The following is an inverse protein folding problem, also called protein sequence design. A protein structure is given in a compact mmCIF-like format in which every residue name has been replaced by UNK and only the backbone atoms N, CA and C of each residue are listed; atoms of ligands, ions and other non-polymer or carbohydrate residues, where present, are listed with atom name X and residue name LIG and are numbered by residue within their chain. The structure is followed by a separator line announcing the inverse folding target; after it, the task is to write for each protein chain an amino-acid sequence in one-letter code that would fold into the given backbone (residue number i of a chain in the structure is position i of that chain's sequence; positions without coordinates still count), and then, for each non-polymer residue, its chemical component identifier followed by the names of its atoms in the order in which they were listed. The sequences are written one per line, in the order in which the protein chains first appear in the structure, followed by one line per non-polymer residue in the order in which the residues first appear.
data_IF_573239920332
#
_entry.id   IF_573239920332
#
_cell.length_a   1.000
_cell.length_b   1.000
_cell.length_c   1.000
_cell.angle_alpha   90.00
_cell.angle_beta   90.00
_cell.angle_gamma   90.00
#
_symmetry.space_group_name_H-M   'P 1'
#
loop_
_entity.id
_entity.type
_entity.pdbx_description
1 polymer ?
#
# COMPACT_ATOMS: atom_id res chain seq x y z
N UNK A 1 7.12 -0.79 -9.83
CA UNK A 1 7.81 -1.46 -8.60
C UNK A 1 6.67 -2.78 -8.70
N UNK A 2 7.15 -4.07 -8.68
CA UNK A 2 6.12 -4.82 -9.09
C UNK A 2 6.07 -5.52 -7.24
N UNK A 3 4.88 -5.54 -6.98
CA UNK A 3 4.53 -5.95 -5.47
C UNK A 3 5.17 -7.18 -4.85
N UNK A 4 5.28 -8.52 -6.26
CA UNK A 4 5.91 -9.59 -5.85
C UNK A 4 7.19 -9.55 -5.41
N UNK A 5 8.38 -8.97 -4.94
CA UNK A 5 9.30 -9.05 -4.01
C UNK A 5 9.33 -8.03 -3.00
N UNK A 6 8.08 -7.59 -2.55
CA UNK A 6 8.27 -6.79 -1.05
C UNK A 6 8.30 -8.24 0.07
N UNK A 7 9.00 -7.64 0.78
CA UNK A 7 9.21 -8.40 1.94
C UNK A 7 7.55 -8.04 2.79
N UNK A 8 7.66 -8.95 4.07
CA UNK A 8 6.64 -8.99 5.17
C UNK A 8 6.50 -7.29 5.86
N UNK A 9 8.27 -6.86 5.85
CA UNK A 9 7.85 -5.78 6.92
C UNK A 9 7.66 -4.71 6.26
N UNK A 10 8.46 -4.96 4.47
CA UNK A 10 8.78 -3.69 3.44
C UNK A 10 6.68 -3.43 3.13
N UNK A 11 5.97 -4.22 2.97
CA UNK A 11 4.46 -4.02 2.90
C UNK A 11 3.83 -3.19 4.33
N UNK A 12 4.53 -3.60 5.20
CA UNK A 12 4.01 -3.04 6.64
C UNK A 12 3.58 -1.52 6.51
N UNK A 13 5.09 -1.27 5.92
CA UNK A 13 6.19 0.23 5.99
C UNK A 13 5.03 0.94 4.75
N UNK A 14 4.95 0.51 3.79
CA UNK A 14 4.53 0.74 3.04
C UNK A 14 2.94 1.51 3.10
N UNK A 15 1.84 0.13 3.93
CA UNK A 15 1.12 0.77 4.35
C UNK A 15 0.80 1.28 5.09
N UNK A 16 1.71 1.50 6.28
CA UNK A 16 1.95 2.87 7.13
C UNK A 16 1.80 4.59 6.38
N UNK A 17 2.74 4.23 5.48
CA UNK A 17 2.99 5.55 5.00
C UNK A 17 1.52 6.04 3.99
N UNK A 18 1.48 5.03 3.44
CA UNK A 18 -0.13 5.51 2.88
C UNK A 18 -0.97 5.77 3.51
N UNK A 19 -1.44 5.06 4.85
CA UNK A 19 -2.40 5.57 6.16
C UNK A 19 -2.27 6.64 6.17
N UNK A 20 -0.91 6.80 6.57
CA UNK A 20 -0.77 8.66 6.97
C UNK A 20 -0.77 9.72 6.53
N UNK A 21 -0.68 9.28 4.75
CA UNK A 21 -0.88 10.40 3.96
C UNK A 21 -2.04 10.46 2.92
N UNK A 22 -3.07 9.55 3.59
CA UNK A 22 -4.44 9.32 2.85
C UNK A 22 -5.20 10.46 2.71
N UNK A 23 -5.09 11.40 3.25
CA UNK A 23 -5.62 12.61 2.91
C UNK A 23 -5.22 13.71 1.87
N UNK A 24 -3.88 13.43 1.92
CA UNK A 24 -3.12 14.55 1.13
C UNK A 24 -3.23 13.66 -0.49
N UNK A 25 -3.47 15.29 -1.04
CA UNK A 25 -3.80 15.44 -2.64
C UNK A 25 -4.81 15.06 -3.07
N UNK A 26 -5.36 15.59 -4.52
CA UNK A 26 -6.52 15.30 -5.55
C UNK A 26 -7.55 13.80 -4.82
N UNK A 27 -8.61 14.22 -5.33
CA UNK A 27 -9.56 12.95 -5.21
C UNK A 27 -8.70 11.63 -5.80
N UNK A 28 -8.63 11.94 -6.96
CA UNK A 28 -7.48 10.81 -8.09
C UNK A 28 -6.62 10.34 -7.05
N UNK A 29 -5.55 10.92 -6.57
CA UNK A 29 -4.42 10.58 -5.71
C UNK A 29 -4.56 9.84 -4.73
N UNK A 30 -5.58 10.08 -3.71
CA UNK A 30 -6.06 9.93 -3.28
C UNK A 30 -6.70 8.17 -3.53
N UNK A 31 -7.61 7.73 -4.42
CA UNK A 31 -8.41 6.99 -4.73
C UNK A 31 -6.82 5.91 -5.18
N UNK A 32 -6.04 5.98 -6.01
CA UNK A 32 -5.05 5.39 -6.30
C UNK A 32 -3.97 4.81 -5.19
N UNK A 33 -4.17 5.35 -4.15
CA UNK A 33 -3.59 4.93 -2.64
C UNK A 33 -4.24 4.16 -2.20
N UNK A 34 -5.89 4.51 -2.24
CA UNK A 34 -6.67 3.22 -1.93
C UNK A 34 -6.43 2.24 -2.56
N UNK A 35 -6.34 2.11 -3.53
CA UNK A 35 -6.21 0.49 -4.53
C UNK A 35 -5.07 -0.19 -4.45
N UNK A 36 -3.79 0.86 -4.35
CA UNK A 36 -2.48 0.38 -3.20
C UNK A 36 -2.49 -0.14 -1.97
N UNK A 37 -3.02 0.27 -1.18
CA UNK A 37 -3.38 -0.23 0.03
C UNK A 37 -4.23 -1.51 -0.10
N UNK A 38 -5.26 -1.85 -0.66
CA UNK A 38 -5.84 -2.63 -0.79
C UNK A 38 -5.31 -3.87 -1.63
N UNK A 39 -4.01 -3.81 -2.47
CA UNK A 39 -3.50 -4.25 -3.39
C UNK A 39 -2.14 -5.08 -1.93
N UNK A 40 -1.41 -4.15 -1.62
CA UNK A 40 -0.70 -4.39 -0.38
C UNK A 40 -1.20 -5.41 0.92
N UNK A 41 -2.89 -5.35 1.34
CA UNK A 41 -2.68 -5.80 2.10
C UNK A 41 -3.40 -7.25 1.77
N UNK A 42 -3.67 -7.56 0.49
CA UNK A 42 -4.10 -8.62 -0.11
C UNK A 42 -2.48 -9.53 -0.63
N UNK A 43 -1.60 -9.13 -0.79
CA UNK A 43 -0.13 -9.54 -0.70
C UNK A 43 0.39 -9.67 0.23
N UNK A 44 0.14 -9.12 1.52
CA UNK A 44 0.26 -9.51 2.83
C UNK A 44 -0.34 -10.97 3.43
N UNK A 45 -1.35 -11.68 3.07
CA UNK A 45 -1.96 -12.66 3.12
C UNK A 45 -0.75 -13.74 2.59
N UNK A 46 0.14 -13.44 1.23
CA UNK A 46 0.54 -14.18 0.90
C UNK A 46 2.33 -13.90 0.98
N UNK A 47 2.72 -12.98 1.63
CA UNK A 47 3.80 -12.62 2.06
C UNK A 47 3.85 -13.74 3.13
N UNK A 48 5.51 -14.72 2.94
CA UNK A 48 5.56 -15.48 4.07
C UNK A 48 6.68 -14.72 5.31
#
# INVERSE_FOLDING_TARGET
MTIRNLTREEILDQLKYLEQNITKGSVSYRTNRLNRIRTLKASLRFAS
#
